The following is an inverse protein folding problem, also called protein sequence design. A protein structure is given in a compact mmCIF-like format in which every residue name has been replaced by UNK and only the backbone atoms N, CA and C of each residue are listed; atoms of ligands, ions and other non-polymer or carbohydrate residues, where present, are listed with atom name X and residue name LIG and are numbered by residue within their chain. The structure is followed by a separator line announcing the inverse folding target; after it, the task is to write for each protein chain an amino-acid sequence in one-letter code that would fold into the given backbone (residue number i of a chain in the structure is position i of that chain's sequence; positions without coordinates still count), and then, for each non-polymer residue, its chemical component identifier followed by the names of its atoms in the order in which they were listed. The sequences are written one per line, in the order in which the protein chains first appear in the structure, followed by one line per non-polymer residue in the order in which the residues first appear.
data_IF_206608931149
#
_entry.id   IF_206608931149
#
_cell.length_a   1.000
_cell.length_b   1.000
_cell.length_c   1.000
_cell.angle_alpha   90.00
_cell.angle_beta   90.00
_cell.angle_gamma   90.00
#
_symmetry.space_group_name_H-M   'P 1'
#
loop_
_entity.id
_entity.type
_entity.pdbx_description
1 polymer ?
#
# COMPACT_ATOMS: atom_id res chain seq x y z
N UNK A 1 -27.00 -13.53 -21.42
CA UNK A 1 -26.41 -13.15 -19.48
C UNK A 1 -26.57 -12.15 -19.00
N UNK A 2 -27.58 -11.71 -18.21
CA UNK A 2 -27.90 -10.55 -18.12
C UNK A 2 -26.95 -10.05 -16.76
N UNK A 3 -26.48 -9.05 -17.56
CA UNK A 3 -24.82 -8.28 -16.54
C UNK A 3 -25.62 -7.72 -14.98
N UNK A 4 -25.45 -8.09 -13.93
CA UNK A 4 -25.70 -7.81 -12.84
C UNK A 4 -24.95 -6.22 -12.44
N UNK A 5 -25.49 -5.52 -12.80
CA UNK A 5 -25.55 -4.06 -12.52
C UNK A 5 -25.63 -3.97 -10.96
N UNK A 6 -24.03 -4.87 -10.52
CA UNK A 6 -24.04 -4.46 -9.19
C UNK A 6 -23.62 -2.61 -8.92
N UNK A 7 -25.27 -1.78 -8.47
CA UNK A 7 -24.57 -0.29 -7.95
C UNK A 7 -23.29 0.16 -7.31
N UNK A 8 -22.55 0.71 -8.23
CA UNK A 8 -21.41 0.94 -7.77
C UNK A 8 -20.95 1.18 -6.47
N UNK A 9 -20.40 0.39 -5.94
CA UNK A 9 -20.01 -0.01 -4.40
C UNK A 9 -19.26 1.04 -4.18
N UNK A 10 -19.53 2.01 -3.94
CA UNK A 10 -17.79 3.14 -3.35
C UNK A 10 -18.12 3.31 -2.08
N UNK A 11 -16.83 2.60 -1.01
CA UNK A 11 -16.44 2.30 0.13
C UNK A 11 -17.45 3.67 0.91
N UNK A 12 -16.79 5.32 -0.20
CA UNK A 12 -16.60 6.64 0.71
C UNK A 12 -18.31 6.93 1.17
N UNK A 13 -19.24 5.91 0.43
CA UNK A 13 -20.55 6.28 0.44
C UNK A 13 -20.81 6.18 1.83
N UNK A 14 -20.37 4.99 2.26
CA UNK A 14 -21.08 4.71 4.10
C UNK A 14 -20.38 5.79 4.85
N UNK A 15 -18.96 6.29 4.84
CA UNK A 15 -18.59 7.41 5.79
C UNK A 15 -19.37 8.66 5.72
N UNK A 16 -19.71 9.02 4.37
CA UNK A 16 -20.56 10.11 3.94
C UNK A 16 -21.62 10.25 4.88
N UNK A 17 -22.46 9.04 4.65
CA UNK A 17 -23.53 8.74 4.98
C UNK A 17 -23.42 8.71 6.86
N UNK A 18 -22.18 8.22 7.14
CA UNK A 18 -22.63 7.93 8.55
C UNK A 18 -22.15 9.81 9.44
N UNK A 19 -21.07 10.23 8.45
CA UNK A 19 -21.21 11.75 8.84
C UNK A 19 -22.46 12.50 9.04
N UNK A 20 -23.27 12.38 8.05
CA UNK A 20 -24.40 12.84 7.78
C UNK A 20 -25.21 12.63 8.81
N UNK A 21 -25.54 11.30 8.88
CA UNK A 21 -26.86 11.28 9.76
C UNK A 21 -26.17 11.38 11.20
N UNK A 22 -24.93 11.60 11.64
CA UNK A 22 -24.43 12.18 12.70
C UNK A 22 -24.59 13.32 13.15
N UNK A 23 -24.49 14.54 12.47
CA UNK A 23 -24.73 16.01 12.13
C UNK A 23 -25.99 16.11 12.33
N UNK A 24 -26.85 15.67 11.44
CA UNK A 24 -28.29 16.25 10.89
C UNK A 24 -29.41 15.66 11.93
N UNK A 25 -28.81 14.34 13.03
CA UNK A 25 -29.73 13.27 13.80
C UNK A 25 -29.96 14.41 14.92
N UNK A 26 -30.87 15.27 15.63
CA UNK A 26 -31.28 15.73 16.50
C UNK A 26 -32.48 14.79 17.79
N UNK A 27 -32.00 14.29 18.58
CA UNK A 27 -33.06 13.60 19.64
C UNK A 27 -34.35 14.28 20.07
N UNK A 28 -34.24 15.28 20.09
CA UNK A 28 -35.53 16.36 20.32
C UNK A 28 -36.67 16.07 18.94
N UNK A 29 -36.16 16.18 18.02
CA UNK A 29 -37.02 15.50 16.79
C UNK A 29 -36.99 14.09 16.48
N UNK A 30 -36.37 13.30 16.29
CA UNK A 30 -36.12 11.67 15.60
C UNK A 30 -36.13 11.30 17.30
N UNK A 31 -36.70 11.34 18.15
CA UNK A 31 -37.07 10.85 19.20
C UNK A 31 -37.48 9.26 18.81
N UNK A 32 -38.94 8.68 17.73
CA UNK A 32 -39.19 7.95 17.64
C UNK A 32 -38.22 7.08 16.48
N UNK A 33 -37.03 7.39 16.30
CA UNK A 33 -36.27 6.36 15.72
C UNK A 33 -34.82 6.30 16.24
N UNK A 34 -34.65 7.00 17.49
CA UNK A 34 -33.21 7.35 18.55
C UNK A 34 -32.67 6.14 18.35
N UNK A 35 -33.28 4.75 18.79
CA UNK A 35 -32.50 3.52 18.93
C UNK A 35 -31.91 3.23 17.78
N UNK A 36 -32.65 3.29 16.58
CA UNK A 36 -31.83 3.00 14.99
C UNK A 36 -30.61 3.90 14.47
N UNK A 37 -31.21 5.10 15.39
CA UNK A 37 -30.20 5.72 14.63
C UNK A 37 -28.94 5.57 15.51
N UNK A 38 -28.36 5.42 16.78
CA UNK A 38 -27.50 4.98 17.76
C UNK A 38 -26.94 3.32 17.31
N UNK A 39 -27.75 2.76 16.98
CA UNK A 39 -27.75 1.36 16.62
C UNK A 39 -26.59 1.36 15.51
N UNK A 40 -26.80 2.24 14.19
CA UNK A 40 -26.59 2.70 12.93
C UNK A 40 -25.03 3.06 13.25
N UNK A 41 -25.27 4.45 14.16
CA UNK A 41 -23.71 5.41 14.61
C UNK A 41 -22.50 4.44 15.30
N UNK A 42 -23.16 3.49 16.17
CA UNK A 42 -21.89 2.71 16.75
C UNK A 42 -21.55 1.33 16.15
N UNK A 43 -22.20 1.03 14.82
CA UNK A 43 -21.56 0.18 13.88
C UNK A 43 -20.59 0.97 12.95
N UNK A 44 -21.36 2.46 12.74
CA UNK A 44 -20.72 3.07 11.32
C UNK A 44 -19.42 3.87 12.16
N UNK A 45 -19.25 3.79 13.23
CA UNK A 45 -18.01 4.41 14.43
C UNK A 45 -16.78 3.11 14.20
N UNK A 46 -17.17 1.95 13.91
CA UNK A 46 -16.20 0.63 14.28
C UNK A 46 -15.62 0.65 12.65
N UNK A 47 -16.72 0.91 11.54
CA UNK A 47 -16.34 0.66 10.11
C UNK A 47 -15.39 2.04 10.18
N UNK A 48 -15.73 3.23 10.14
CA UNK A 48 -14.93 4.34 10.48
C UNK A 48 -13.89 4.43 10.84
N UNK A 49 -13.38 3.61 12.31
CA UNK A 49 -12.03 3.66 12.95
C UNK A 49 -11.59 2.61 11.62
N UNK A 50 -12.06 1.61 11.29
CA UNK A 50 -11.36 0.45 10.51
C UNK A 50 -10.95 0.94 8.91
N UNK A 51 -11.52 2.11 8.45
CA UNK A 51 -11.39 2.66 7.33
C UNK A 51 -10.47 3.62 7.43
N UNK A 52 -10.45 4.51 8.69
CA UNK A 52 -9.11 5.08 8.75
C UNK A 52 -7.27 4.51 8.87
N UNK A 53 -7.44 3.28 10.09
CA UNK A 53 -6.77 2.23 10.24
C UNK A 53 -5.82 1.84 8.66
N UNK A 54 -7.08 1.42 7.87
CA UNK A 54 -6.47 0.87 6.25
C UNK A 54 -5.73 1.91 5.32
N UNK A 55 -6.35 2.87 5.48
CA UNK A 55 -5.59 4.03 4.58
C UNK A 55 -4.53 4.48 4.85
N UNK A 56 -4.39 4.35 6.44
CA UNK A 56 -2.91 4.79 6.97
C UNK A 56 -2.26 3.41 6.69
N UNK A 57 -2.91 2.23 6.62
CA UNK A 57 -1.72 1.02 6.46
C UNK A 57 -1.15 0.97 4.82
N UNK A 58 -2.29 1.47 3.92
CA UNK A 58 -2.10 1.52 2.12
C UNK A 58 -1.15 2.54 1.92
N UNK A 59 -1.14 3.38 3.00
CA UNK A 59 -0.34 5.10 2.89
C UNK A 59 1.21 4.35 3.15
N UNK A 60 1.31 3.66 4.12
CA UNK A 60 2.62 2.91 4.20
C UNK A 60 3.04 1.74 3.61
N UNK A 61 2.64 1.15 2.42
CA UNK A 61 2.59 0.56 1.67
C UNK A 61 3.08 0.87 0.57
N UNK A 62 3.20 2.51 0.04
CA UNK A 62 2.89 2.92 -0.94
C UNK A 62 4.04 3.69 -0.41
N UNK A 63 4.49 4.15 0.20
CA UNK A 63 5.62 4.91 1.00
C UNK A 63 6.66 3.67 1.28
N UNK A 64 6.57 2.86 1.14
CA UNK A 64 7.58 1.36 1.43
C UNK A 64 7.75 0.89 -0.45
N UNK A 65 7.11 1.32 -1.25
CA UNK A 65 7.24 0.50 -2.56
C UNK A 65 8.08 2.08 -3.50
N UNK A 66 7.76 3.22 -2.44
CA UNK A 66 8.62 4.44 -3.35
C UNK A 66 10.12 4.11 -3.06
N UNK A 67 10.05 3.95 -1.57
CA UNK A 67 11.68 3.51 -1.30
C UNK A 67 12.47 2.61 -1.51
N UNK A 68 11.64 1.15 -1.85
CA UNK A 68 12.15 0.18 -2.69
C UNK A 68 12.60 0.48 -4.02
N UNK A 69 11.96 1.29 -4.60
CA UNK A 69 12.12 2.04 -6.46
C UNK A 69 13.38 2.68 -5.89
N UNK A 70 13.42 4.05 -4.53
CA UNK A 70 14.72 4.70 -4.76
C UNK A 70 15.94 4.02 -4.19
N UNK A 71 15.68 2.97 -3.30
CA UNK A 71 17.14 1.34 -3.10
C UNK A 71 17.64 1.05 -4.52
N UNK A 72 16.50 1.02 -5.66
CA UNK A 72 17.00 -0.38 -6.75
C UNK A 72 17.69 1.12 -7.40
N UNK A 73 17.07 2.24 -7.85
CA UNK A 73 17.91 3.13 -8.86
C UNK A 73 19.24 3.77 -8.06
N UNK A 74 19.50 3.42 -6.87
CA UNK A 74 20.81 3.46 -6.02
C UNK A 74 21.66 1.68 -6.21
N UNK A 75 20.91 1.14 -6.59
CA UNK A 75 22.02 -0.31 -7.18
C UNK A 75 22.49 0.18 -7.99
N UNK A 76 21.16 0.49 -9.41
CA UNK A 76 21.74 0.25 -10.35
C UNK A 76 23.37 1.12 -10.75
N UNK A 77 22.70 2.48 -10.03
CA UNK A 77 24.03 3.63 -10.49
C UNK A 77 25.05 2.96 -9.76
N UNK A 78 24.99 2.23 -8.54
CA UNK A 78 26.45 1.79 -7.70
C UNK A 78 27.31 0.44 -9.09
N UNK A 79 26.07 -0.51 -9.79
CA UNK A 79 26.39 -1.60 -10.58
C UNK A 79 27.22 -0.61 -11.47
N UNK A 80 26.52 0.38 -12.11
CA UNK A 80 27.43 0.90 -13.14
C UNK A 80 28.55 1.78 -12.98
N UNK A 81 28.73 1.90 -11.15
CA UNK A 81 29.92 2.76 -10.78
C UNK A 81 31.24 1.68 -10.41
N UNK A 82 30.80 0.50 -10.35
CA UNK A 82 31.32 -0.50 -10.17
C UNK A 82 31.97 -1.19 -11.63
N UNK A 83 31.02 -1.07 -12.61
CA UNK A 83 31.52 -1.52 -13.91
C UNK A 83 32.71 -0.54 -14.57
N UNK A 84 32.49 1.34 -14.03
CA UNK A 84 33.35 2.20 -14.31
C UNK A 84 35.05 1.68 -13.99
N UNK A 85 34.63 1.42 -12.70
CA UNK A 85 36.06 1.61 -12.25
C UNK A 85 36.78 0.23 -12.31
N UNK A 86 36.22 -0.90 -12.98
CA UNK A 86 36.56 -2.10 -13.43
C UNK A 86 37.61 -1.54 -14.79
N UNK A 87 36.70 -1.46 -15.93
CA UNK A 87 37.46 -0.75 -17.08
C UNK A 87 38.85 0.65 -16.68
N UNK A 88 38.46 1.82 -15.74
CA UNK A 88 39.64 1.90 -15.07
C UNK A 88 40.96 1.43 -14.30
N UNK A 89 40.65 0.04 -14.08
CA UNK A 89 41.24 -0.93 -13.52
C UNK A 89 42.15 -1.80 -14.35
N UNK A 90 41.58 -1.83 -15.65
CA UNK A 90 42.45 -2.55 -16.64
C UNK A 90 40.83 -3.76 -17.22
N UNK A 91 40.07 -3.81 -16.64
CA UNK A 91 39.08 -5.16 -17.33
C UNK A 91 38.53 -4.36 -18.86
N UNK A 92 38.09 -5.66 -19.25
CA UNK A 92 37.89 -5.48 -21.04
C UNK A 92 36.23 -4.52 -21.06
N UNK A 93 36.47 -3.29 -21.67
CA UNK A 93 35.44 -2.54 -21.81
C UNK A 93 34.38 -2.86 -22.04
N UNK A 94 33.76 -3.90 -22.88
CA UNK A 94 32.65 -4.45 -23.29
C UNK A 94 31.89 -5.54 -22.47
N UNK A 95 32.65 -5.87 -21.53
CA UNK A 95 32.31 -6.45 -19.96
C UNK A 95 33.03 -6.75 -19.06
N UNK A 96 33.53 -5.91 -18.21
CA UNK A 96 34.22 -5.33 -17.23
C UNK A 96 33.95 -6.35 -16.40
N UNK A 97 32.59 -7.33 -15.82
CA UNK A 97 32.27 -8.32 -14.98
C UNK A 97 32.64 -9.86 -15.59
N UNK A 98 33.04 -10.03 -16.66
CA UNK A 98 33.01 -11.37 -17.11
C UNK A 98 34.22 -12.01 -16.49
N UNK A 99 35.17 -11.90 -16.23
CA UNK A 99 36.00 -12.26 -15.12
C UNK A 99 35.86 -12.93 -13.78
N UNK A 100 34.22 -11.93 -13.61
CA UNK A 100 34.14 -12.64 -11.85
C UNK A 100 32.61 -13.56 -12.50
N UNK A 101 32.48 -13.79 -13.52
CA UNK A 101 31.49 -15.00 -13.78
C UNK A 101 29.97 -14.12 -13.92
N UNK A 102 29.74 -13.10 -14.16
CA UNK A 102 28.88 -12.44 -14.11
C UNK A 102 28.44 -11.66 -15.73
N UNK A 103 27.04 -11.33 -15.79
CA UNK A 103 26.67 -10.66 -17.45
C UNK A 103 27.13 -9.25 -17.26
N UNK A 104 26.89 -8.47 -18.27
CA UNK A 104 27.02 -7.36 -18.93
C UNK A 104 26.64 -6.72 -17.80
N UNK A 105 26.72 -5.45 -17.36
CA UNK A 105 25.96 -4.16 -16.26
C UNK A 105 24.91 -4.16 -16.85
N UNK A 106 24.59 -3.99 -17.99
CA UNK A 106 23.60 -3.51 -18.90
C UNK A 106 22.27 -4.92 -18.88
N UNK A 107 22.61 -6.05 -18.69
CA UNK A 107 21.84 -7.56 -18.80
C UNK A 107 21.62 -7.49 -17.25
N UNK A 108 22.48 -7.48 -16.48
CA UNK A 108 22.55 -7.55 -14.90
C UNK A 108 21.39 -6.80 -14.39
N UNK A 109 20.82 -5.34 -14.45
CA UNK A 109 20.10 -4.39 -14.27
C UNK A 109 18.83 -4.61 -14.95
N UNK A 110 18.79 -5.68 -15.81
CA UNK A 110 17.21 -6.45 -16.31
C UNK A 110 17.27 -7.06 -15.90
N UNK A 111 17.78 -8.22 -14.84
CA UNK A 111 17.52 -9.18 -14.25
C UNK A 111 16.36 -8.77 -13.60
N UNK A 112 15.61 -10.38 -12.98
CA UNK A 112 14.61 -10.05 -11.72
C UNK A 112 15.00 -9.67 -10.53
N UNK A 113 14.30 -8.80 -9.88
CA UNK A 113 14.91 -9.00 -8.22
C UNK A 113 15.58 -9.74 -7.85
N UNK A 114 15.06 -10.82 -7.56
CA UNK A 114 15.46 -12.08 -6.97
C UNK A 114 17.27 -12.73 -7.20
N UNK A 115 17.05 -12.75 -8.72
CA UNK A 115 18.13 -13.14 -9.67
C UNK A 115 19.24 -11.85 -9.37
N UNK A 116 18.94 -10.85 -10.02
CA UNK A 116 19.70 -9.57 -9.92
C UNK A 116 20.63 -9.79 -8.27
N UNK A 117 19.93 -9.87 -7.27
CA UNK A 117 20.25 -9.68 -5.87
C UNK A 117 21.29 -10.56 -5.52
N UNK A 118 20.61 -12.01 -6.23
CA UNK A 118 22.21 -13.00 -6.02
C UNK A 118 22.88 -12.93 -6.68
N UNK A 119 23.28 -12.17 -8.20
CA UNK A 119 23.57 -12.22 -8.96
C UNK A 119 24.81 -10.86 -8.39
N UNK A 120 24.55 -9.61 -7.79
CA UNK A 120 25.47 -9.26 -7.30
C UNK A 120 26.11 -9.56 -6.52
N UNK A 121 25.57 -10.43 -5.11
CA UNK A 121 25.99 -10.61 -4.30
C UNK A 121 27.63 -11.67 -4.70
N UNK A 122 26.87 -12.26 -5.75
CA UNK A 122 28.43 -13.38 -6.20
C UNK A 122 29.52 -12.58 -7.02
N UNK A 123 29.08 -11.24 -7.35
CA UNK A 123 29.92 -10.28 -8.53
C UNK A 123 30.44 -9.58 -7.27
N UNK A 124 29.94 -9.08 -6.24
CA UNK A 124 30.55 -8.09 -4.96
C UNK A 124 31.79 -9.45 -4.26
N UNK A 125 31.50 -10.52 -3.91
CA UNK A 125 32.53 -11.80 -4.00
C UNK A 125 33.16 -12.08 -4.23
N UNK A 126 33.30 -12.61 -6.03
CA UNK A 126 33.84 -12.03 -6.83
C UNK A 126 35.05 -11.06 -6.75
N UNK A 127 34.74 -10.35 -6.85
CA UNK A 127 35.32 -8.96 -7.37
C UNK A 127 36.01 -8.45 -6.21
N UNK A 128 35.52 -8.80 -4.79
CA UNK A 128 36.56 -8.96 -3.18
C UNK A 128 37.51 -9.85 -3.26
N UNK A 129 37.16 -11.04 -3.75
CA UNK A 129 38.01 -12.09 -3.58
C UNK A 129 39.38 -11.70 -4.65
N UNK A 130 39.39 -11.15 -5.65
CA UNK A 130 40.32 -10.93 -6.85
C UNK A 130 41.76 -9.88 -5.67
N UNK A 131 42.76 -10.66 -6.82
CA UNK A 131 44.27 -9.96 -6.39
C UNK A 131 44.68 -9.63 -7.61
N UNK A 132 45.92 -8.69 -7.92
CA UNK A 132 45.23 -6.93 -6.85
C UNK A 132 44.18 -6.57 -7.61
N UNK A 133 43.81 -5.70 -6.42
CA UNK A 133 42.49 -4.80 -6.75
C UNK A 133 42.76 -2.91 -6.39
N UNK A 134 42.38 -2.65 -7.21
CA UNK A 134 42.50 -0.90 -6.61
C UNK A 134 41.68 -0.18 -5.68
N UNK A 135 42.37 0.86 -4.97
CA UNK A 135 41.53 1.50 -3.98
C UNK A 135 39.48 1.63 -4.49
N UNK A 136 39.71 2.26 -5.86
CA UNK A 136 38.63 3.08 -6.19
C UNK A 136 37.54 1.60 -6.56
N UNK A 137 38.13 0.53 -7.05
CA UNK A 137 37.29 -0.89 -7.65
C UNK A 137 36.89 -1.44 -5.85
N UNK A 138 37.95 -1.27 -5.13
CA UNK A 138 37.22 -2.09 -3.49
C UNK A 138 36.15 -1.17 -3.36
N UNK A 139 35.97 0.34 -3.15
CA UNK A 139 35.06 1.07 -2.47
C UNK A 139 33.73 1.06 -3.20
N UNK A 140 33.64 0.93 -4.63
CA UNK A 140 32.68 0.95 -5.72
C UNK A 140 32.15 -0.87 -5.19
N UNK A 141 32.69 -1.70 -5.09
CA UNK A 141 32.00 -3.04 -4.65
C UNK A 141 31.69 -3.02 -3.39
N UNK A 142 32.13 -2.31 -2.37
CA UNK A 142 31.42 -2.05 -1.41
C UNK A 142 29.99 -1.24 -1.22
N UNK A 143 30.01 -0.57 -1.33
CA UNK A 143 28.69 0.93 -2.14
C UNK A 143 28.05 0.02 -2.84
N UNK A 144 28.32 -1.08 -3.91
CA UNK A 144 27.10 -1.49 -4.69
C UNK A 144 26.77 -3.11 -3.45
N UNK A 145 27.62 -3.47 -2.64
CA UNK A 145 27.50 -4.03 -1.50
C UNK A 145 25.85 -3.61 -0.45
N UNK A 146 26.74 -2.72 -0.26
CA UNK A 146 25.47 -1.78 1.03
C UNK A 146 24.10 -1.07 -0.31
N UNK A 147 24.18 -1.16 -1.16
CA UNK A 147 23.20 -0.87 -1.87
C UNK A 147 22.29 -1.90 -2.44
N UNK A 148 22.67 -3.28 -2.33
CA UNK A 148 21.95 -4.05 -2.91
C UNK A 148 21.56 -5.00 -1.05
N UNK A 149 21.79 -4.79 0.17
CA UNK A 149 21.40 -4.98 1.57
C UNK A 149 20.23 -3.71 1.45
N UNK A 150 20.13 -2.91 1.23
CA UNK A 150 19.33 -1.78 1.18
C UNK A 150 18.08 -2.20 0.38
N UNK A 151 17.97 -2.59 -0.85
CA UNK A 151 16.95 -3.08 -2.17
C UNK A 151 16.44 -4.67 -1.53
N UNK A 152 17.26 -5.38 -0.46
CA UNK A 152 17.13 -7.07 0.31
C UNK A 152 16.07 -6.65 1.79
N UNK A 153 15.94 -4.88 2.15
CA UNK A 153 16.02 -4.52 3.38
C UNK A 153 14.42 -3.70 2.87
N UNK A 154 14.77 -3.15 2.06
CA UNK A 154 13.39 -2.38 1.43
C UNK A 154 12.10 -3.18 0.95
N UNK A 155 12.80 -4.42 0.59
CA UNK A 155 11.62 -6.00 -0.30
C UNK A 155 11.01 -6.30 0.93
N UNK A 156 11.44 -6.44 2.33
CA UNK A 156 11.16 -6.98 3.42
C UNK A 156 10.30 -5.90 3.97
N UNK A 157 10.54 -4.72 4.16
CA UNK A 157 9.52 -3.57 4.50
C UNK A 157 8.00 -3.48 3.50
N UNK A 158 8.07 -3.62 2.26
CA UNK A 158 7.02 -3.67 1.24
C UNK A 158 6.33 -4.78 1.15
N UNK A 159 7.10 -6.21 1.61
CA UNK A 159 6.23 -7.37 1.72
C UNK A 159 5.48 -7.24 3.69
N UNK A 160 6.09 -6.54 4.03
CA UNK A 160 5.24 -6.27 5.71
C UNK A 160 4.28 -5.53 5.51
N UNK A 161 4.29 -3.97 5.18
CA UNK A 161 3.89 -3.38 4.44
C UNK A 161 2.19 -3.69 4.04
N UNK A 162 2.47 -4.39 2.97
CA UNK A 162 1.25 -4.97 2.35
C UNK A 162 0.50 -6.19 3.22
N UNK A 163 1.45 -6.84 3.31
CA UNK A 163 0.55 -8.10 4.68
C UNK A 163 -0.40 -7.42 5.81
N UNK A 164 0.20 -6.20 6.22
CA UNK A 164 -0.52 -5.05 6.94
C UNK A 164 -1.89 -4.36 6.54
N UNK A 165 -1.57 -3.99 5.09
CA UNK A 165 -2.53 -3.49 4.53
C UNK A 165 -3.85 -4.52 3.90
N UNK A 166 -3.44 -5.64 3.49
CA UNK A 166 -4.24 -6.36 3.68
C UNK A 166 -5.05 -6.93 4.56
N UNK A 167 -4.53 -6.98 5.53
CA UNK A 167 -5.40 -7.60 6.70
C UNK A 167 -6.22 -6.40 7.38
N UNK A 168 -5.55 -5.32 7.14
CA UNK A 168 -6.63 -3.84 7.57
C UNK A 168 -7.98 -4.09 6.76
N UNK A 169 -7.39 -4.12 5.62
CA UNK A 169 -8.81 -3.92 4.33
C UNK A 169 -9.71 -5.10 5.60
N UNK A 170 -9.20 -6.50 5.50
CA UNK A 170 -10.54 -7.37 5.85
C UNK A 170 -10.59 -6.78 6.96
N UNK A 171 -10.04 -6.44 8.17
CA UNK A 171 -10.72 -5.80 9.08
C UNK A 171 -12.20 -4.39 9.41
N UNK A 172 -11.77 -3.79 7.81
CA UNK A 172 -12.78 -3.08 7.70
C UNK A 172 -14.01 -3.65 6.73
N UNK A 173 -13.67 -4.26 6.67
CA UNK A 173 -14.64 -5.01 5.14
C UNK A 173 -15.71 -6.03 6.58
N UNK A 174 -14.67 -6.77 7.14
CA UNK A 174 -15.99 -6.92 8.47
C UNK A 174 -16.55 -6.51 8.72
N UNK A 175 -16.57 -4.92 8.81
CA UNK A 175 -17.78 -3.98 9.32
C UNK A 175 -18.82 -3.89 8.05
N UNK A 176 -18.45 -3.73 7.26
CA UNK A 176 -19.41 -3.41 5.69
C UNK A 176 -20.66 -3.67 5.97
N UNK A 177 -21.05 -5.23 5.91
CA UNK A 177 -22.22 -5.67 5.94
C UNK A 177 -23.20 -5.28 7.22
N UNK A 178 -22.58 -5.41 8.67
CA UNK A 178 -23.29 -4.95 9.52
C UNK A 178 -23.25 -3.42 9.57
N UNK A 179 -22.78 -2.79 9.52
CA UNK A 179 -22.88 -1.21 9.18
C UNK A 179 -24.19 -1.15 8.07
N UNK A 180 -23.86 -1.72 7.19
CA UNK A 180 -25.24 -1.44 5.94
C UNK A 180 -26.57 -2.18 6.54
N UNK A 181 -26.42 -3.36 6.93
CA UNK A 181 -27.64 -3.67 7.41
C UNK A 181 -28.28 -2.55 8.72
N UNK A 182 -27.56 -2.18 9.23
CA UNK A 182 -28.14 -1.23 10.71
C UNK A 182 -28.61 0.24 9.28
N UNK A 183 -27.72 0.79 8.68
CA UNK A 183 -28.09 1.42 8.23
C UNK A 183 -29.52 1.28 7.09
N UNK A 184 -29.73 -0.06 6.72
CA UNK A 184 -30.98 -0.80 6.05
C UNK A 184 -32.33 -0.68 7.04
N UNK A 185 -32.16 -0.99 8.28
CA UNK A 185 -33.27 -1.08 9.37
C UNK A 185 -34.04 0.37 9.96
N UNK A 186 -32.35 1.25 10.13
CA UNK A 186 -32.59 2.85 9.81
C UNK A 186 -33.71 3.34 8.84
N UNK A 187 -32.96 3.56 7.93
CA UNK A 187 -33.49 3.70 6.71
C UNK A 187 -35.40 3.37 6.60
N UNK A 188 -35.99 2.05 6.97
CA UNK A 188 -36.99 1.41 7.01
C UNK A 188 -37.70 2.31 8.04
N UNK A 189 -37.27 2.14 9.14
CA UNK A 189 -37.92 2.89 10.37
C UNK A 189 -37.97 4.49 10.09
N UNK A 190 -37.32 5.00 9.46
CA UNK A 190 -37.60 6.55 9.76
C UNK A 190 -38.36 6.63 8.71
N UNK A 191 -38.72 5.97 7.52
CA UNK A 191 -39.85 5.90 6.40
C UNK A 191 -41.59 5.34 7.20
N UNK A 192 -41.10 4.37 8.08
CA UNK A 192 -42.46 4.32 8.93
C UNK A 192 -42.97 5.49 9.76
N UNK A 193 -41.91 6.03 10.61
CA UNK A 193 -41.96 7.10 11.36
C UNK A 193 -42.48 8.62 10.97
N UNK A 194 -42.12 8.72 9.44
CA UNK A 194 -42.44 9.87 8.64
C UNK A 194 -43.87 9.81 8.31
N UNK A 195 -44.83 8.61 7.70
CA UNK A 195 -45.94 7.83 7.96
C UNK A 195 -47.10 8.01 9.33
N UNK A 196 -46.29 8.11 10.39
CA UNK A 196 -47.08 8.18 11.95
C UNK A 196 -46.71 9.68 11.89
N UNK A 197 -46.01 10.58 11.33
CA UNK A 197 -46.33 12.09 11.46
C UNK A 197 -44.78 12.79 11.37
N UNK A 198 -43.44 11.84 11.55
CA UNK A 198 -42.16 12.22 11.74
C UNK A 198 -42.13 13.20 10.27
N UNK A 199 -42.61 14.12 9.47
CA UNK A 199 -42.23 14.99 8.09
C UNK A 199 -40.72 15.21 7.71
N UNK A 200 -40.40 14.82 6.86
CA UNK A 200 -39.54 15.38 6.22
C UNK A 200 -38.22 14.60 6.83
N UNK A 201 -38.10 13.78 7.92
CA UNK A 201 -36.93 13.51 8.44
C UNK A 201 -36.09 12.12 7.46
N UNK A 202 -36.48 11.38 6.62
CA UNK A 202 -35.54 10.84 5.39
C UNK A 202 -34.98 11.26 5.14
N UNK A 203 -35.80 12.73 4.29
CA UNK A 203 -34.98 13.95 3.43
C UNK A 203 -33.23 14.30 4.10
N UNK A 204 -33.67 14.34 5.68
CA UNK A 204 -32.86 15.19 6.53
C UNK A 204 -31.81 14.51 6.87
N UNK A 205 -32.14 13.03 7.09
CA UNK A 205 -31.20 12.35 7.77
C UNK A 205 -30.31 11.51 6.16
N UNK A 206 -30.85 12.04 5.42
CA UNK A 206 -29.94 10.82 4.01
C UNK A 206 -29.73 11.68 2.72
N UNK A 207 -30.21 13.11 2.42
CA UNK A 207 -29.73 13.63 1.40
C UNK A 207 -28.55 14.11 1.93
N UNK A 208 -27.55 13.40 0.88
CA UNK A 208 -25.77 13.51 1.08
C UNK A 208 -26.29 14.98 -0.14
N UNK A 209 -25.84 16.03 0.35
CA UNK A 209 -25.56 17.04 -1.24
C UNK A 209 -24.39 16.75 -2.27
#
# INVERSE_FOLDING_TARGET
MASYVGSQRNPGHLLEVGEHVKRTFEPSRHKPVASEVKAFLSTWARYAAASKVRDAAFAKEEAARAALAEADAARDAAVRALDRALIGAGEHRSNPFKRFGAPAASRLVQLRYADETKAIQQLVKAVSAARPLTAEVKKAAQALSRANEAVITAERTVTTAAAAASSALQARDAFDRPVRAALSVLKLQVRVAEKLGLAGAYAELFSTE
#
